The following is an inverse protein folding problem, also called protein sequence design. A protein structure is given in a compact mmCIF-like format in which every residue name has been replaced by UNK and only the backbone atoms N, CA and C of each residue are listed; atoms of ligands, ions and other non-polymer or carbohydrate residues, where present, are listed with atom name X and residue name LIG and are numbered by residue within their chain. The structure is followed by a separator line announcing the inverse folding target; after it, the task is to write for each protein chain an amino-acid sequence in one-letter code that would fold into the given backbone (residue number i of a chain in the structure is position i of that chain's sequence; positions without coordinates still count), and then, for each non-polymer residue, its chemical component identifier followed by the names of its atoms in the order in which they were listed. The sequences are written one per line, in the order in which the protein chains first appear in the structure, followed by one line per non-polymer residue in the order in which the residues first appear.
data_IF_670188180863
#
_entry.id   IF_670188180863
#
_cell.length_a   1.000
_cell.length_b   1.000
_cell.length_c   1.000
_cell.angle_alpha   90.00
_cell.angle_beta   90.00
_cell.angle_gamma   90.00
#
_symmetry.space_group_name_H-M   'P 1'
#
loop_
_entity.id
_entity.type
_entity.pdbx_description
1 polymer ?
#
# COMPACT_ATOMS: atom_id res chain seq x y z
N UNK A 1 -8.01 -4.63 14.18
CA UNK A 1 -8.42 -6.48 14.17
C UNK A 1 -10.09 -6.22 13.85
N UNK A 2 -10.62 -7.50 13.71
CA UNK A 2 -10.23 -8.14 12.30
C UNK A 2 -9.80 -7.18 10.65
N UNK A 3 -8.65 -7.50 10.26
CA UNK A 3 -8.48 -7.12 9.20
C UNK A 3 -9.54 -6.73 8.17
N UNK A 4 -9.50 -6.24 6.91
CA UNK A 4 -10.16 -5.94 5.93
C UNK A 4 -9.57 -5.68 4.32
N UNK A 5 -8.79 -5.62 4.13
CA UNK A 5 -8.18 -5.25 2.84
C UNK A 5 -8.29 -6.61 1.47
N UNK A 6 -9.26 -7.61 2.40
CA UNK A 6 -9.04 -8.85 0.72
C UNK A 6 -10.49 -9.14 1.51
N UNK A 7 -11.54 -8.35 2.11
CA UNK A 7 -13.03 -8.55 2.04
C UNK A 7 -13.42 -7.65 0.42
N UNK A 8 -14.05 -8.72 -0.45
CA UNK A 8 -14.67 -7.52 -1.07
C UNK A 8 -15.99 -7.73 -1.24
N UNK A 9 -16.84 -6.75 -1.98
CA UNK A 9 -17.90 -6.31 -2.10
C UNK A 9 -19.27 -7.14 -1.62
N UNK A 10 -18.96 -8.62 -2.27
CA UNK A 10 -19.92 -9.80 -1.93
C UNK A 10 -19.27 -10.85 -1.70
N UNK A 11 -17.97 -11.07 -0.58
CA UNK A 11 -17.65 -11.80 -0.09
C UNK A 11 -16.46 -11.72 0.92
N UNK A 12 -16.75 -12.76 2.02
CA UNK A 12 -15.17 -12.14 3.27
C UNK A 12 -14.67 -13.21 2.48
N UNK A 13 -13.07 -12.99 2.56
CA UNK A 13 -11.92 -13.93 2.84
C UNK A 13 -10.42 -13.14 3.26
N UNK A 14 -9.69 -14.33 3.61
CA UNK A 14 -8.14 -13.73 4.06
C UNK A 14 -8.85 -13.17 5.29
N UNK A 15 -9.04 -13.76 6.25
CA UNK A 15 -9.28 -13.30 7.87
C UNK A 15 -10.59 -11.76 8.07
N UNK A 16 -10.75 -11.17 6.59
CA UNK A 16 -11.54 -10.32 6.39
C UNK A 16 -12.77 -10.11 6.27
N UNK A 17 -13.67 -9.71 6.95
CA UNK A 17 -15.14 -9.66 7.24
C UNK A 17 -16.05 -8.34 6.87
N UNK A 18 -15.29 -7.37 6.75
CA UNK A 18 -15.45 -5.64 5.91
C UNK A 18 -14.40 -5.43 5.81
N UNK A 19 -14.08 -4.74 4.35
CA UNK A 19 -13.02 -3.56 4.07
C UNK A 19 -13.33 -2.45 4.85
N UNK A 20 -12.08 -2.29 5.85
CA UNK A 20 -12.17 -1.44 6.90
C UNK A 20 -11.80 -0.28 6.30
N UNK A 21 -10.63 0.16 5.13
CA UNK A 21 -10.12 0.81 4.38
C UNK A 21 -11.05 1.68 3.16
N UNK A 22 -11.85 0.68 2.84
CA UNK A 22 -12.70 0.87 1.58
C UNK A 22 -13.95 1.55 2.36
N UNK A 23 -14.49 1.35 3.57
CA UNK A 23 -15.34 2.15 4.51
C UNK A 23 -15.03 3.52 5.09
N UNK A 24 -13.51 3.30 5.21
CA UNK A 24 -13.05 5.00 5.93
C UNK A 24 -13.09 5.44 4.49
N UNK A 25 -12.59 5.22 3.03
CA UNK A 25 -12.35 6.30 1.80
C UNK A 25 -14.40 6.08 1.86
N UNK A 26 -15.02 5.36 2.05
CA UNK A 26 -16.62 5.96 1.51
C UNK A 26 -16.95 6.87 2.37
N UNK A 27 -16.61 6.84 4.12
CA UNK A 27 -17.41 7.68 4.67
C UNK A 27 -16.43 8.98 4.78
N UNK A 28 -15.26 9.11 4.12
CA UNK A 28 -14.30 10.22 4.12
C UNK A 28 -15.60 11.15 2.74
N UNK A 29 -15.29 10.34 1.26
CA UNK A 29 -16.01 10.83 0.06
C UNK A 29 -17.65 11.30 0.72
N UNK A 30 -18.34 10.66 1.63
CA UNK A 30 -19.63 11.67 1.89
C UNK A 30 -19.36 12.70 2.68
N UNK A 31 -18.21 12.96 3.12
CA UNK A 31 -17.82 14.00 4.12
C UNK A 31 -16.78 15.23 3.45
N UNK A 32 -16.91 15.22 2.21
CA UNK A 32 -16.16 16.10 0.76
C UNK A 32 -15.24 15.89 0.29
N UNK A 33 -14.38 14.46 1.01
CA UNK A 33 -13.14 14.20 0.65
C UNK A 33 -13.10 13.98 -1.52
N UNK A 34 -12.91 14.99 -2.13
CA UNK A 34 -13.00 14.50 -3.52
C UNK A 34 -12.33 12.95 -3.99
N UNK A 35 -11.52 13.40 -3.35
CA UNK A 35 -10.28 12.47 -3.52
C UNK A 35 -9.65 11.14 -2.83
N UNK A 36 -9.69 10.28 -2.63
CA UNK A 36 -8.85 9.14 -1.14
C UNK A 36 -7.85 8.48 -1.62
N UNK A 37 -6.38 7.99 -1.37
CA UNK A 37 -5.14 7.86 -1.50
C UNK A 37 -5.88 6.35 -0.64
N UNK A 38 -5.52 4.94 -1.03
CA UNK A 38 -5.95 3.66 0.07
C UNK A 38 -3.97 3.32 -0.44
N UNK A 39 -3.28 3.30 0.40
CA UNK A 39 -1.99 2.82 -0.20
C UNK A 39 -1.91 1.29 0.92
N UNK A 40 -1.55 0.45 0.46
CA UNK A 40 -1.39 -0.92 1.11
C UNK A 40 0.07 -1.78 1.14
N UNK A 41 0.60 -1.51 2.08
CA UNK A 41 1.85 -2.44 2.82
C UNK A 41 1.63 -3.24 3.35
N UNK A 42 0.85 -4.39 2.84
CA UNK A 42 0.49 -5.50 3.63
C UNK A 42 1.32 -6.71 2.38
N UNK A 43 1.95 -7.80 2.78
CA UNK A 43 2.55 -8.33 2.11
C UNK A 43 1.50 -9.26 1.12
N UNK A 44 0.01 -9.24 1.60
CA UNK A 44 -0.99 -10.16 0.97
C UNK A 44 -1.39 -9.40 -0.38
N UNK A 45 -1.74 -9.24 -1.66
CA UNK A 45 -2.52 -8.26 -2.13
C UNK A 45 -3.79 -8.07 -1.55
N UNK A 46 -4.00 -6.32 -1.05
CA UNK A 46 -5.94 -6.12 -0.83
C UNK A 46 -6.52 -6.48 -2.00
N UNK A 47 -6.53 -7.72 -2.65
CA UNK A 47 -7.69 -8.15 -3.93
C UNK A 47 -9.25 -7.07 -3.31
N UNK A 48 -10.09 -7.23 -2.37
CA UNK A 48 -11.05 -6.78 -1.95
C UNK A 48 -10.69 -5.10 -2.12
N UNK A 49 -10.12 -4.82 -1.98
CA UNK A 49 -9.82 -2.94 -1.60
C UNK A 49 -9.95 -2.11 -3.43
N UNK A 50 -9.04 -3.41 -4.06
CA UNK A 50 -8.79 -3.37 -5.43
C UNK A 50 -10.47 -3.50 -5.79
N UNK A 51 -11.09 -4.70 -6.02
CA UNK A 51 -12.63 -4.91 -5.98
C UNK A 51 -13.83 -3.83 -5.89
N UNK A 52 -13.19 -3.26 -4.95
CA UNK A 52 -14.75 -2.00 -4.44
C UNK A 52 -13.95 -0.84 -4.93
N UNK A 53 -12.84 -0.88 -5.53
CA UNK A 53 -13.06 0.56 -6.62
C UNK A 53 -12.06 0.27 -7.93
N UNK A 54 -12.26 -0.94 -8.25
CA UNK A 54 -12.19 -1.55 -10.03
C UNK A 54 -11.99 -0.24 -10.62
N UNK A 55 -13.85 0.38 -10.49
CA UNK A 55 -14.36 1.15 -11.54
C UNK A 55 -13.91 2.94 -11.69
N UNK A 56 -13.37 2.90 -10.12
CA UNK A 56 -13.77 4.24 -9.69
C UNK A 56 -12.11 4.98 -9.41
N UNK A 57 -12.48 6.44 -10.27
CA UNK A 57 -11.47 7.22 -10.67
C UNK A 57 -10.97 8.44 -9.62
N UNK A 58 -12.07 8.03 -8.47
CA UNK A 58 -12.14 9.09 -7.19
C UNK A 58 -11.29 8.29 -5.72
N UNK A 59 -11.20 7.18 -6.18
CA UNK A 59 -10.07 6.22 -4.96
C UNK A 59 -8.95 6.02 -5.62
N UNK A 60 -8.02 6.55 -5.49
CA UNK A 60 -6.53 5.85 -6.11
C UNK A 60 -5.78 4.32 -5.27
N UNK A 61 -6.21 2.99 -5.65
CA UNK A 61 -5.56 1.91 -4.65
C UNK A 61 -4.23 2.04 -5.13
N UNK A 62 -3.44 1.75 -4.19
CA UNK A 62 -1.86 1.39 -4.11
C UNK A 62 -1.39 0.29 -3.82
N UNK A 63 -0.78 -0.46 -4.01
CA UNK A 63 -0.25 -1.95 -3.44
C UNK A 63 0.90 -2.13 -3.41
N UNK A 64 1.93 -2.55 -2.64
CA UNK A 64 3.19 -3.22 -2.59
C UNK A 64 2.72 -4.70 -1.98
N UNK A 65 3.01 -5.76 -2.64
CA UNK A 65 3.13 -6.75 -1.62
C UNK A 65 3.31 -8.10 -2.38
N UNK A 66 3.82 -9.39 -2.03
CA UNK A 66 4.36 -10.48 -2.46
C UNK A 66 3.35 -11.21 -3.66
N UNK A 67 4.19 -11.54 -4.66
CA UNK A 67 3.55 -11.89 -5.91
C UNK A 67 4.32 -12.89 -7.35
N UNK A 68 3.77 -14.33 -7.13
CA UNK A 68 2.76 -14.79 -6.82
C UNK A 68 2.63 -15.09 -5.70
N UNK A 69 1.57 -14.90 -4.72
CA UNK A 69 1.22 -15.49 -3.43
C UNK A 69 -0.12 -15.23 -2.93
N UNK A 70 -0.89 -15.53 -1.81
CA UNK A 70 -1.93 -14.78 -1.73
C UNK A 70 -2.72 -13.70 -2.26
N UNK A 71 -3.74 -13.30 -3.03
CA UNK A 71 -4.83 -15.04 -3.12
C UNK A 71 -4.41 -15.15 -4.78
N UNK A 72 -3.51 -15.06 -5.53
CA UNK A 72 -2.93 -15.16 -6.74
C UNK A 72 -3.99 -13.88 -7.90
N UNK A 73 -4.06 -12.44 -7.32
CA UNK A 73 -4.13 -11.89 -8.29
C UNK A 73 -2.73 -10.20 -7.73
N UNK A 74 -3.64 -9.03 -8.47
CA UNK A 74 -2.17 -8.47 -7.98
C UNK A 74 -1.30 -7.78 -8.75
N UNK A 75 -1.53 -8.59 -10.00
CA UNK A 75 -0.40 -8.55 -11.14
C UNK A 75 -0.18 -7.22 -11.64
N UNK A 76 0.62 -6.75 -12.58
CA UNK A 76 0.69 -5.65 -12.37
C UNK A 76 0.14 -4.45 -13.59
N UNK A 77 -0.39 -5.57 -14.93
CA UNK A 77 -1.29 -5.32 -15.89
C UNK A 77 -2.71 -5.21 -15.19
N UNK A 78 -2.81 -5.72 -13.96
CA UNK A 78 -4.21 -5.08 -13.12
C UNK A 78 -4.32 -3.71 -12.85
N UNK A 79 -4.35 -3.04 -13.59
CA UNK A 79 -5.03 -1.34 -13.78
C UNK A 79 -6.50 -0.55 -13.48
N UNK A 80 -7.31 -1.46 -13.30
CA UNK A 80 -8.69 -1.08 -13.33
C UNK A 80 -9.01 -0.60 -14.71
N UNK A 81 -10.56 -0.74 -14.44
CA UNK A 81 -11.52 -0.61 -15.58
C UNK A 81 -12.31 0.58 -15.71
N UNK A 82 -12.82 1.19 -17.02
CA UNK A 82 -13.50 2.41 -17.39
C UNK A 82 -13.03 3.45 -16.51
N UNK A 83 -14.00 4.20 -15.77
CA UNK A 83 -13.11 5.52 -14.85
C UNK A 83 -12.43 5.20 -14.24
N UNK A 84 -12.14 4.15 -13.48
CA UNK A 84 -11.06 3.76 -12.46
C UNK A 84 -9.45 3.13 -13.59
N UNK A 85 -9.24 3.32 -14.66
CA UNK A 85 -8.58 2.73 -15.82
C UNK A 85 -7.54 3.87 -15.47
N UNK A 86 -6.09 3.14 -14.46
CA UNK A 86 -5.10 3.52 -14.01
C UNK A 86 -5.01 3.93 -12.66
N UNK A 87 -6.19 3.89 -12.03
CA UNK A 87 -6.39 4.11 -10.43
C UNK A 87 -6.48 3.13 -9.54
N UNK A 88 -5.70 1.91 -10.15
CA UNK A 88 -5.55 0.66 -9.15
C UNK A 88 -3.92 0.41 -9.90
N UNK A 89 -2.76 0.81 -8.87
CA UNK A 89 -1.65 0.43 -9.11
C UNK A 89 -1.04 -0.66 -8.48
N UNK A 90 -0.73 -1.72 -8.98
CA UNK A 90 0.16 -2.55 -8.17
C UNK A 90 1.90 -2.59 -8.84
N UNK A 91 2.39 -3.10 -7.30
CA UNK A 91 3.92 -3.19 -7.84
C UNK A 91 4.16 -4.87 -7.09
N UNK A 92 4.23 -5.78 -8.12
CA UNK A 92 4.07 -6.97 -7.53
C UNK A 92 5.04 -7.51 -7.41
N UNK A 93 5.92 -7.82 -6.31
CA UNK A 93 7.59 -8.37 -6.30
C UNK A 93 7.38 -9.47 -5.54
N UNK A 94 8.63 -10.36 -6.23
CA UNK A 94 9.26 -11.91 -5.66
C UNK A 94 9.09 -11.89 -4.44
N UNK A 95 9.30 -12.72 -3.79
CA UNK A 95 9.70 -13.07 -2.08
C UNK A 95 11.16 -12.48 -1.89
N UNK A 96 11.10 -11.92 -0.43
CA UNK A 96 12.77 -11.22 -0.10
C UNK A 96 12.86 -9.87 -0.78
N UNK A 97 12.15 -9.73 -0.61
CA UNK A 97 12.46 -7.59 -0.90
C UNK A 97 12.18 -7.33 0.05
N UNK A 98 13.48 -7.00 0.59
CA UNK A 98 13.93 -5.55 2.01
C UNK A 98 13.78 -4.18 2.00
N UNK A 99 13.95 -3.71 2.78
CA UNK A 99 13.58 -2.06 2.86
C UNK A 99 13.94 -1.45 2.09
N UNK A 100 15.05 -1.74 1.34
CA UNK A 100 15.31 -1.13 -0.13
C UNK A 100 14.60 -1.01 -1.25
N UNK A 101 14.29 -2.60 -1.50
CA UNK A 101 13.16 -2.81 -2.61
C UNK A 101 12.24 -2.27 -2.08
N UNK A 102 11.37 -2.23 -1.42
CA UNK A 102 10.40 -1.48 -1.05
C UNK A 102 10.28 0.27 -0.81
N UNK A 103 11.08 0.46 -0.57
CA UNK A 103 11.52 2.01 -1.04
C UNK A 103 11.63 2.32 -2.31
N UNK A 104 11.87 1.81 -3.29
CA UNK A 104 12.02 1.96 -4.75
C UNK A 104 10.24 1.94 -5.18
N UNK A 105 9.72 0.57 -4.72
CA UNK A 105 8.39 1.25 -5.35
C UNK A 105 7.65 2.46 -4.87
N UNK A 106 8.30 2.88 -3.85
CA UNK A 106 7.56 4.42 -3.13
C UNK A 106 8.11 5.49 -4.34
N UNK A 107 9.18 5.56 -4.42
CA UNK A 107 10.25 6.42 -4.94
C UNK A 107 9.77 6.68 -6.55
N UNK A 108 9.56 5.56 -7.07
CA UNK A 108 9.56 5.13 -8.84
C UNK A 108 8.61 5.48 -9.16
N UNK A 109 7.48 5.06 -8.45
CA UNK A 109 6.04 4.72 -8.41
C UNK A 109 4.89 5.42 -7.98
N UNK A 110 4.43 4.68 -6.42
CA UNK A 110 3.92 5.25 -5.60
C UNK A 110 3.85 6.75 -5.19
N UNK A 111 4.99 7.43 -4.39
CA UNK A 111 4.67 8.57 -4.72
C UNK A 111 4.77 9.49 -5.79
N UNK A 112 5.00 9.60 -7.10
CA UNK A 112 5.06 10.46 -8.02
C UNK A 112 3.43 10.28 -8.42
N UNK A 113 2.85 9.01 -8.23
CA UNK A 113 1.86 8.78 -8.88
C UNK A 113 0.28 9.61 -7.60
N UNK A 114 0.64 9.50 -6.57
CA UNK A 114 0.15 10.18 -5.50
C UNK A 114 0.15 11.90 -5.26
N UNK A 115 1.11 12.16 -5.49
CA UNK A 115 1.57 13.75 -5.81
C UNK A 115 0.50 14.18 -6.84
N UNK A 116 0.67 13.59 -7.87
CA UNK A 116 -0.23 13.48 -9.20
C UNK A 116 -1.59 13.59 -8.92
N UNK A 117 -2.13 12.44 -8.05
CA UNK A 117 -3.53 12.42 -8.02
C UNK A 117 -4.20 13.30 -6.95
N UNK A 118 -3.13 14.20 -6.08
CA UNK A 118 -3.32 15.18 -4.76
C UNK A 118 -4.36 14.81 -4.40
N UNK A 119 -4.65 13.79 -3.26
CA UNK A 119 -5.45 13.18 -2.29
C UNK A 119 -5.95 13.96 -1.47
N UNK A 120 -7.18 14.09 -1.12
CA UNK A 120 -7.77 14.70 0.36
C UNK A 120 -7.61 14.14 1.29
N UNK A 121 -7.50 12.41 1.38
CA UNK A 121 -7.28 11.96 2.53
C UNK A 121 -6.05 11.42 2.05
N UNK A 122 -5.09 10.18 2.73
CA UNK A 122 -4.09 9.49 2.60
C UNK A 122 -4.76 8.24 3.86
N UNK A 123 -5.28 7.09 3.81
CA UNK A 123 -5.36 6.03 3.84
C UNK A 123 -4.24 4.83 4.00
N UNK A 124 -3.98 4.50 4.93
CA UNK A 124 -2.87 3.09 4.91
C UNK A 124 -3.58 2.25 5.44
N UNK A 125 -3.38 0.85 4.47
CA UNK A 125 -3.98 -0.20 4.80
C UNK A 125 -2.14 -0.86 5.15
N UNK A 126 -2.09 -0.78 6.76
CA UNK A 126 -0.50 -1.06 7.61
C UNK A 126 -0.97 -2.42 7.97
N UNK A 127 -0.19 -3.18 7.26
CA UNK A 127 -0.38 -4.76 7.56
C UNK A 127 1.58 -4.50 7.97
N UNK A 128 1.89 -5.57 8.67
CA UNK A 128 3.06 -5.66 9.09
C UNK A 128 3.46 -7.37 8.84
N UNK A 129 3.03 -7.70 7.99
CA UNK A 129 3.17 -9.47 7.54
C UNK A 129 4.43 -9.48 6.68
N UNK A 130 5.06 -8.33 5.97
CA UNK A 130 6.18 -8.08 5.28
C UNK A 130 7.41 -7.93 6.08
N UNK A 131 7.02 -8.25 7.40
CA UNK A 131 8.55 -7.95 8.33
C UNK A 131 9.07 -9.44 8.41
N UNK A 132 10.69 -9.59 8.83
CA UNK A 132 11.63 -10.37 8.13
C UNK A 132 11.24 -11.79 9.20
N UNK A 133 10.54 -11.52 10.18
CA UNK A 133 9.96 -12.50 11.46
C UNK A 133 8.66 -12.93 11.34
N UNK A 134 8.02 -12.87 10.18
CA UNK A 134 6.66 -12.89 9.69
C UNK A 134 6.53 -14.41 9.18
N UNK A 135 5.64 -15.27 9.87
CA UNK A 135 5.57 -16.50 9.65
C UNK A 135 5.30 -17.60 8.44
N UNK A 136 3.98 -15.71 8.04
CA UNK A 136 2.67 -15.89 6.93
C UNK A 136 3.47 -15.22 5.46
N UNK A 137 4.39 -14.26 6.15
CA UNK A 137 5.11 -13.43 4.27
C UNK A 137 5.76 -14.08 4.05
N UNK A 138 7.05 -13.50 3.20
CA UNK A 138 8.24 -13.94 2.59
C UNK A 138 9.19 -12.67 2.40
N UNK A 139 8.79 -11.60 3.05
CA UNK A 139 9.82 -10.31 2.33
C UNK A 139 10.77 -9.73 3.65
N UNK A 140 11.41 -9.11 3.48
CA UNK A 140 12.50 -8.91 4.51
C UNK A 140 12.98 -7.20 5.09
N UNK A 141 11.12 -6.66 5.31
CA UNK A 141 11.15 -5.66 5.75
C UNK A 141 11.49 -5.56 7.47
N UNK A 142 12.19 -4.67 7.45
CA UNK A 142 12.69 -4.52 9.19
C UNK A 142 11.76 -3.11 9.78
N UNK A 143 11.84 -3.16 11.12
CA UNK A 143 10.59 -2.17 11.75
C UNK A 143 11.18 -0.87 11.11
N UNK A 144 12.34 -0.40 11.13
CA UNK A 144 13.18 0.60 10.14
C UNK A 144 12.40 1.08 8.91
N UNK A 145 12.39 0.20 8.04
CA UNK A 145 11.51 -0.32 6.62
C UNK A 145 9.84 0.30 6.82
N UNK A 146 9.34 -0.03 7.94
CA UNK A 146 7.91 0.59 8.12
C UNK A 146 8.39 1.86 8.77
N UNK A 147 9.33 2.35 9.14
CA UNK A 147 9.20 3.26 9.52
C UNK A 147 9.76 4.50 8.55
N UNK A 148 10.67 4.00 7.70
CA UNK A 148 10.90 4.59 6.27
C UNK A 148 9.24 4.90 5.65
N UNK A 149 8.62 3.55 5.10
CA UNK A 149 7.49 3.92 4.52
C UNK A 149 6.32 4.82 4.81
N UNK A 150 6.41 4.79 6.28
CA UNK A 150 5.73 5.68 7.36
C UNK A 150 5.92 7.14 7.23
N UNK A 151 7.01 7.40 7.21
CA UNK A 151 7.71 9.31 7.09
C UNK A 151 7.63 9.35 5.62
N UNK A 152 7.78 8.45 4.48
CA UNK A 152 6.85 8.44 2.88
C UNK A 152 5.99 9.08 2.62
N UNK A 153 5.20 8.24 3.52
CA UNK A 153 3.52 8.86 3.27
C UNK A 153 3.10 10.16 4.13
N UNK A 154 3.58 9.84 5.29
CA UNK A 154 3.32 11.27 6.51
C UNK A 154 3.52 12.95 5.73
N UNK A 155 5.37 12.84 4.92
CA UNK A 155 5.38 13.71 4.25
C UNK A 155 4.66 14.23 2.86
N UNK A 156 4.33 13.00 2.48
CA UNK A 156 3.23 12.72 1.16
C UNK A 156 2.15 13.65 1.66
N UNK A 157 1.42 13.16 2.60
CA UNK A 157 -0.09 13.46 3.28
C UNK A 157 0.22 15.13 3.09
N UNK A 158 1.02 15.91 4.24
CA UNK A 158 1.83 16.80 4.25
C UNK A 158 1.63 18.00 3.01
N UNK A 159 2.17 17.19 1.85
CA UNK A 159 2.26 17.94 1.14
C UNK A 159 1.10 18.41 0.29
N UNK A 160 0.58 17.14 -0.14
CA UNK A 160 -1.23 16.68 -1.26
C UNK A 160 -2.19 16.98 -0.23
N UNK A 161 -2.50 16.20 1.08
CA UNK A 161 -3.25 16.41 1.65
C UNK A 161 -3.75 17.24 2.59
N UNK A 162 -2.81 17.91 3.06
CA UNK A 162 -3.06 18.57 4.38
C UNK A 162 -2.87 18.18 5.82
N UNK A 163 -1.85 17.49 5.68
CA UNK A 163 -1.83 16.21 6.86
C UNK A 163 -2.34 14.98 6.97
N UNK A 164 -3.46 14.65 6.40
CA UNK A 164 -4.29 14.01 6.46
C UNK A 164 -3.61 13.03 6.29
N UNK A 165 -3.81 12.32 7.22
CA UNK A 165 -3.42 10.64 7.34
C UNK A 165 -3.88 9.75 8.31
N UNK A 166 -4.36 8.64 7.81
CA UNK A 166 -4.57 7.44 8.23
C UNK A 166 -4.09 5.94 8.59
N UNK A 167 -3.58 5.13 9.64
CA UNK A 167 -2.68 3.79 9.82
C UNK A 167 -4.13 3.26 10.31
N UNK A 168 -4.46 1.72 9.08
CA UNK A 168 -5.55 0.77 9.72
C UNK A 168 -4.71 -0.50 9.73
N UNK A 169 -4.83 -1.51 10.60
CA UNK A 169 -3.97 -2.17 11.35
C UNK A 169 -4.95 -3.47 10.37
N UNK A 170 -4.36 -4.10 9.47
CA UNK A 170 -4.44 -5.10 8.68
C UNK A 170 -3.45 -6.78 8.87
N UNK A 171 -2.59 -7.17 8.39
CA UNK A 171 -2.06 -8.79 9.24
C UNK A 171 -0.60 -8.32 9.92
N UNK A 172 0.08 -8.91 9.77
CA UNK A 172 0.88 -9.00 10.62
C UNK A 172 0.74 -10.06 11.84
N UNK A 173 2.00 -11.41 11.58
CA UNK A 173 1.72 -12.81 12.55
C UNK A 173 3.26 -12.92 13.56
N UNK A 174 3.75 -12.40 13.27
CA UNK A 174 5.21 -12.30 13.96
C UNK A 174 4.78 -11.79 15.07
N UNK A 175 4.62 -12.36 16.78
CA UNK A 175 4.12 -12.08 18.00
C UNK A 175 5.23 -11.01 18.49
N UNK A 176 6.28 -10.83 17.66
CA UNK A 176 7.07 -9.73 18.36
C UNK A 176 7.53 -8.78 17.16
N UNK A 177 7.52 -9.01 15.74
CA UNK A 177 7.62 -8.25 14.94
C UNK A 177 6.74 -7.40 14.26
N UNK A 178 5.24 -7.59 14.62
CA UNK A 178 4.59 -6.70 14.86
C UNK A 178 4.32 -5.31 15.45
N UNK A 179 4.30 -5.52 17.10
CA UNK A 179 4.75 -4.72 17.77
C UNK A 179 5.38 -3.89 17.78
N UNK A 180 6.63 -4.46 17.35
CA UNK A 180 8.00 -3.46 17.35
C UNK A 180 7.67 -2.64 15.65
N UNK A 181 6.92 -2.99 14.72
CA UNK A 181 6.51 -2.39 13.75
C UNK A 181 5.64 -1.32 14.05
N UNK A 182 4.64 -1.90 14.58
CA UNK A 182 3.75 -0.63 14.93
C UNK A 182 4.10 0.60 15.96
N UNK A 183 5.02 -0.34 16.94
CA UNK A 183 6.07 0.96 17.53
C UNK A 183 6.81 2.27 16.76
N UNK A 184 7.44 1.48 16.01
CA UNK A 184 8.31 1.94 15.00
C UNK A 184 7.36 3.39 13.88
N UNK A 185 6.57 2.81 13.50
CA UNK A 185 5.54 3.69 12.38
C UNK A 185 4.95 5.31 13.53
N UNK A 186 4.43 4.12 14.94
CA UNK A 186 3.70 5.51 16.04
C UNK A 186 5.39 6.20 16.30
N UNK A 187 6.47 6.10 16.24
CA UNK A 187 7.76 7.13 16.44
C UNK A 187 7.46 8.25 15.43
N UNK A 188 7.37 7.79 14.08
CA UNK A 188 6.99 8.25 12.96
C UNK A 188 6.00 9.23 13.15
N UNK A 189 5.11 8.46 13.64
CA UNK A 189 3.66 9.58 13.57
C UNK A 189 4.15 10.67 14.78
N UNK A 190 4.62 10.49 15.47
CA UNK A 190 5.27 11.44 16.77
C UNK A 190 6.38 12.36 16.51
N UNK A 191 6.69 12.65 15.32
CA UNK A 191 7.79 13.16 14.76
C UNK A 191 8.96 12.81 14.67
N UNK A 192 9.12 11.92 14.61
CA UNK A 192 10.83 10.90 13.87
C UNK A 192 10.25 10.73 12.55
N UNK A 193 11.63 10.61 11.80
CA UNK A 193 11.57 10.61 10.25
C UNK A 193 12.74 9.35 10.29
N UNK A 194 12.89 8.42 9.17
CA UNK A 194 13.44 7.24 8.80
C UNK A 194 13.28 7.57 7.49
N UNK A 195 14.38 7.17 6.68
CA UNK A 195 14.73 7.12 5.18
C UNK A 195 14.90 6.11 4.64
N UNK A 196 14.67 5.01 3.95
CA UNK A 196 14.70 4.29 3.05
C UNK A 196 16.53 3.59 2.64
N UNK A 197 17.17 2.44 2.95
CA UNK A 197 18.43 2.44 1.76
C UNK A 197 18.26 2.29 0.96
N UNK A 198 19.42 2.47 0.61
CA UNK A 198 19.52 2.81 -1.36
C UNK A 198 20.29 0.83 -1.54
N UNK A 199 20.40 1.10 -3.03
CA UNK A 199 20.35 -0.37 -3.95
C UNK A 199 18.94 -1.31 -3.57
N UNK A 200 18.28 -0.94 -4.20
CA UNK A 200 16.99 -2.35 -5.08
C UNK A 200 17.70 -2.87 -5.63
N UNK A 201 17.17 -3.96 -5.26
CA UNK A 201 17.99 -5.55 -6.24
C UNK A 201 17.22 -5.35 -7.37
N UNK A 202 17.73 -6.30 -8.19
CA UNK A 202 17.67 -6.29 -9.98
C UNK A 202 16.14 -6.90 -10.19
N UNK A 203 16.11 -7.94 -8.92
CA UNK A 203 14.66 -8.23 -9.68
C UNK A 203 13.37 -7.47 -8.89
N UNK A 204 14.02 -6.49 -8.07
CA UNK A 204 13.05 -5.54 -7.48
C UNK A 204 12.31 -4.42 -8.48
N UNK A 205 13.74 -3.77 -9.23
CA UNK A 205 14.16 -3.09 -10.43
C UNK A 205 12.98 -3.42 -11.96
N UNK A 206 12.84 -5.12 -12.47
CA UNK A 206 12.40 -5.73 -12.88
C UNK A 206 10.74 -5.63 -12.86
N UNK A 207 10.59 -6.06 -11.48
CA UNK A 207 8.80 -5.95 -11.17
C UNK A 207 8.48 -4.31 -11.23
N UNK A 208 9.18 -3.18 -10.83
CA UNK A 208 9.33 -1.97 -10.98
C UNK A 208 8.95 -1.58 -12.55
N UNK A 209 9.66 -2.19 -13.43
CA UNK A 209 9.36 -1.76 -14.79
C UNK A 209 8.64 -1.99 -15.77
N UNK A 210 8.13 -3.54 -14.83
CA UNK A 210 6.94 -4.14 -15.15
C UNK A 210 5.29 -3.04 -14.77
N UNK A 211 5.74 -2.57 -13.81
CA UNK A 211 4.50 -1.45 -13.36
C UNK A 211 4.56 -0.44 -13.92
N UNK A 212 5.94 -0.11 -14.42
CA UNK A 212 6.06 1.65 -14.91
C UNK A 212 5.38 1.01 -16.32
N UNK A 213 5.45 0.31 -16.73
CA UNK A 213 4.93 0.30 -18.23
C UNK A 213 3.56 -0.23 -18.23
N UNK A 214 3.16 -1.02 -17.43
CA UNK A 214 1.62 -1.11 -17.73
C UNK A 214 0.58 0.08 -17.39
N UNK A 215 1.54 1.18 -16.11
CA UNK A 215 1.01 2.31 -15.93
C UNK A 215 1.14 3.71 -16.49
N UNK A 216 1.96 3.41 -17.48
CA UNK A 216 2.72 4.74 -19.09
C UNK A 216 1.76 5.25 -19.66
N UNK A 217 0.04 4.59 -19.57
CA UNK A 217 -0.98 5.36 -20.39
C UNK A 217 -1.51 6.01 -19.48
N UNK A 218 -1.70 5.90 -18.66
CA UNK A 218 -2.21 6.69 -17.87
C UNK A 218 -1.44 7.60 -16.52
N UNK A 219 -0.25 7.88 -16.50
CA UNK A 219 0.80 8.62 -15.51
C UNK A 219 2.20 8.57 -16.06
N UNK A 220 2.82 9.89 -15.87
CA UNK A 220 4.06 10.05 -16.46
C UNK A 220 4.88 9.93 -15.48
N UNK A 221 5.63 8.55 -15.21
CA UNK A 221 6.41 7.73 -14.66
C UNK A 221 7.85 8.00 -15.12
#
# INVERSE_FOLDING_TARGET
RPPGHHAEPNRMMGFCFLNNAAVAAEAARALGAARVLILDWDVHHGNGTQAVFWERGDVLYQSVHQYPFYPGTGASHETGERAGAGYTVNVPFPAGRNDADLGAAFHDIFLPIAQAFRPHLVIVSAGFDAHEDDPLGGMLATERGFAAMCSAIKLLAEEVAGGRLVLLLEGGYSLLGLPRSVHACLEVMAGRRDEFPRGASREAMRAIEASREALKPYWKL
#
